data_IF_405923032145
#
_entry.id   IF_405923032145
#
_cell.length_a   1.000
_cell.length_b   1.000
_cell.length_c   1.000
_cell.angle_alpha   90.00
_cell.angle_beta   90.00
_cell.angle_gamma   90.00
#
_symmetry.space_group_name_H-M   'P 1'
#
loop_
_entity.id
_entity.type
_entity.pdbx_description
1 polymer ?
#
# COMPACT_ATOMS: atom_id res chain seq x y z
N UNK A 1 -0.08 53.32 -21.12
CA UNK A 1 -0.25 51.90 -22.35
C UNK A 1 -0.85 51.04 -21.38
N UNK A 2 -1.92 50.44 -21.19
CA UNK A 2 -2.46 48.89 -20.06
C UNK A 2 -1.69 47.79 -20.45
N UNK A 3 -1.17 47.49 -19.82
CA UNK A 3 -0.33 46.33 -19.29
C UNK A 3 -1.72 44.80 -18.66
N UNK A 4 -2.85 45.64 -18.65
CA UNK A 4 -4.29 44.43 -18.47
C UNK A 4 -4.85 43.91 -19.71
N UNK A 5 -3.80 43.06 -20.43
CA UNK A 5 -4.66 42.22 -21.46
C UNK A 5 -4.32 41.02 -21.25
N UNK A 6 -4.17 40.25 -20.11
CA UNK A 6 -4.37 39.02 -19.99
C UNK A 6 -4.86 38.43 -21.05
N UNK A 7 -4.26 38.05 -22.05
CA UNK A 7 -4.93 37.23 -22.85
C UNK A 7 -5.60 36.07 -22.23
N UNK A 8 -7.08 35.78 -22.98
CA UNK A 8 -8.10 34.43 -22.48
C UNK A 8 -7.03 33.09 -22.16
N UNK A 9 -6.99 32.45 -21.24
CA UNK A 9 -6.14 31.37 -20.90
C UNK A 9 -6.72 30.38 -21.15
N UNK A 10 -6.02 30.03 -22.47
CA UNK A 10 -7.07 28.96 -23.02
C UNK A 10 -6.41 28.13 -22.02
N UNK A 11 -7.70 26.49 -21.50
CA UNK A 11 -7.49 25.18 -21.00
C UNK A 11 -6.28 24.66 -21.67
N UNK A 12 -5.22 24.35 -20.76
CA UNK A 12 -3.98 24.10 -21.22
C UNK A 12 -4.25 22.66 -21.25
N UNK A 13 -3.97 21.58 -22.48
CA UNK A 13 -4.09 20.43 -22.07
C UNK A 13 -2.90 19.53 -21.91
N UNK A 14 -2.96 18.57 -21.10
CA UNK A 14 -1.57 17.77 -20.95
C UNK A 14 -1.34 16.55 -21.87
N UNK A 15 -0.07 17.13 -22.99
CA UNK A 15 0.69 16.14 -23.77
C UNK A 15 0.73 14.53 -23.06
N UNK A 16 -0.10 13.84 -23.72
CA UNK A 16 -0.21 12.36 -23.95
C UNK A 16 0.65 11.62 -24.29
N UNK A 17 1.78 11.21 -23.95
CA UNK A 17 3.24 10.67 -24.13
C UNK A 17 3.37 8.85 -23.87
N UNK A 18 3.13 7.95 -24.38
CA UNK A 18 3.68 6.58 -24.52
C UNK A 18 4.75 5.69 -25.21
N UNK A 19 5.40 4.48 -24.60
CA UNK A 19 6.25 3.77 -25.36
C UNK A 19 6.27 3.11 -26.63
N UNK A 20 6.66 3.30 -27.55
CA UNK A 20 6.51 2.52 -28.63
C UNK A 20 6.97 1.53 -29.16
N UNK A 21 6.80 0.32 -28.67
CA UNK A 21 7.84 -0.84 -29.50
C UNK A 21 7.71 -1.67 -30.60
N UNK A 22 8.53 -1.76 -31.35
CA UNK A 22 8.40 -2.50 -32.45
C UNK A 22 9.18 -3.47 -32.59
N UNK A 23 8.73 -4.57 -33.71
CA UNK A 23 9.48 -5.56 -34.30
C UNK A 23 11.29 -5.22 -34.48
N UNK A 24 12.39 -5.60 -34.03
CA UNK A 24 13.79 -5.14 -34.44
C UNK A 24 13.94 -4.65 -35.88
N UNK A 25 13.10 -5.00 -36.76
CA UNK A 25 14.08 -5.05 -38.00
C UNK A 25 13.19 -3.70 -38.47
N UNK A 26 11.65 -3.42 -38.46
CA UNK A 26 10.82 -2.51 -38.40
C UNK A 26 11.74 -1.22 -37.59
N UNK A 27 12.16 -1.68 -36.17
CA UNK A 27 12.54 -0.28 -35.62
C UNK A 27 13.93 0.50 -35.80
N UNK A 28 15.07 -0.95 -36.23
CA UNK A 28 16.02 -0.11 -36.86
C UNK A 28 15.73 0.37 -38.19
N UNK A 29 14.93 0.58 -39.22
CA UNK A 29 14.66 1.55 -40.15
C UNK A 29 14.01 2.81 -40.01
N UNK A 30 13.16 2.38 -38.75
CA UNK A 30 12.59 3.80 -38.54
C UNK A 30 13.34 4.72 -37.71
N UNK A 31 14.16 4.14 -37.04
CA UNK A 31 14.98 4.74 -36.61
C UNK A 31 16.23 5.45 -37.33
N UNK A 32 16.57 5.00 -38.95
CA UNK A 32 17.49 5.70 -39.74
C UNK A 32 16.24 6.61 -40.33
N UNK A 33 15.21 6.64 -40.77
CA UNK A 33 14.28 7.41 -40.99
C UNK A 33 14.00 8.40 -40.21
N UNK A 34 13.67 8.24 -39.06
CA UNK A 34 13.89 9.20 -37.75
C UNK A 34 15.54 10.63 -37.69
N UNK A 35 16.25 9.84 -37.57
CA UNK A 35 17.92 10.62 -37.78
C UNK A 35 17.97 11.30 -39.04
N UNK A 36 17.24 10.39 -40.31
CA UNK A 36 17.93 11.16 -41.70
C UNK A 36 17.13 12.53 -41.79
N UNK A 37 15.73 12.74 -40.66
CA UNK A 37 14.88 13.91 -41.37
C UNK A 37 13.44 13.59 -42.20
N UNK A 38 13.65 12.45 -42.75
CA UNK A 38 12.10 12.09 -43.79
C UNK A 38 11.21 12.21 -43.11
N UNK A 39 10.34 12.38 -44.14
CA UNK A 39 8.50 12.50 -43.91
C UNK A 39 8.08 11.84 -43.70
N UNK A 40 7.66 11.56 -41.91
CA UNK A 40 6.34 10.07 -41.66
C UNK A 40 5.43 9.96 -41.80
N UNK A 41 4.57 11.22 -42.65
CA UNK A 41 3.01 11.56 -42.48
C UNK A 41 2.77 10.31 -43.37
N UNK A 42 3.20 9.95 -44.40
CA UNK A 42 2.52 8.42 -45.32
C UNK A 42 3.05 7.30 -44.75
N UNK A 43 4.04 6.98 -44.31
CA UNK A 43 5.09 6.15 -43.85
C UNK A 43 4.92 5.52 -42.34
N UNK A 44 4.15 6.09 -41.39
CA UNK A 44 3.87 5.55 -40.14
C UNK A 44 2.15 6.42 -39.91
N UNK A 45 1.41 5.19 -39.54
CA UNK A 45 0.24 5.40 -39.24
C UNK A 45 -0.56 4.23 -38.41
N UNK A 46 -0.64 4.93 -36.96
CA UNK A 46 -1.63 4.29 -35.70
C UNK A 46 -3.08 4.03 -35.96
N UNK A 47 -3.77 2.69 -36.04
CA UNK A 47 -5.01 3.17 -35.72
C UNK A 47 -5.08 2.28 -34.36
N UNK A 48 -5.98 2.92 -33.64
CA UNK A 48 -6.64 2.22 -32.58
C UNK A 48 -7.94 1.37 -32.76
N UNK A 49 -8.33 0.35 -32.44
CA UNK A 49 -9.98 -0.52 -32.15
C UNK A 49 -10.57 0.18 -31.05
N UNK A 50 -11.94 0.02 -30.94
CA UNK A 50 -12.82 0.47 -30.12
C UNK A 50 -12.61 0.06 -28.67
N UNK A 51 -11.54 -0.89 -28.29
CA UNK A 51 -11.56 -1.23 -26.90
C UNK A 51 -10.00 -0.25 -26.16
N UNK A 52 -9.78 0.42 -26.95
CA UNK A 52 -8.73 1.14 -26.87
C UNK A 52 -7.22 0.56 -25.75
N UNK A 53 -7.02 -0.50 -26.84
CA UNK A 53 -6.44 -2.10 -25.79
C UNK A 53 -5.38 -2.73 -26.85
N UNK A 54 -6.28 -2.68 -27.87
CA UNK A 54 -5.80 -3.54 -29.72
C UNK A 54 -6.05 -2.49 -30.58
N UNK A 55 -4.76 -2.58 -31.87
CA UNK A 55 -5.09 -1.40 -32.69
C UNK A 55 -4.05 -2.28 -34.00
N UNK A 56 -3.81 -1.62 -35.12
CA UNK A 56 -2.80 -1.75 -35.73
C UNK A 56 -1.75 -0.36 -36.16
N UNK A 57 -0.35 -0.57 -36.44
CA UNK A 57 0.29 0.04 -36.73
C UNK A 57 1.17 -0.29 -38.53
N UNK A 58 1.02 0.52 -39.17
CA UNK A 58 1.68 0.46 -40.41
C UNK A 58 2.33 1.04 -40.75
N UNK A 59 4.01 0.58 -40.93
CA UNK A 59 5.15 1.30 -41.08
C UNK A 59 5.43 0.99 -42.52
N UNK A 60 5.81 1.85 -43.89
CA UNK A 60 6.01 1.59 -44.82
C UNK A 60 5.19 0.27 -45.70
N UNK A 61 5.63 -0.87 -45.83
CA UNK A 61 5.03 -2.28 -46.08
C UNK A 61 4.24 -2.69 -44.91
N UNK A 62 5.23 -2.96 -43.40
CA UNK A 62 4.82 -3.58 -42.49
C UNK A 62 3.45 -3.19 -41.85
N UNK A 63 2.44 -4.30 -41.85
CA UNK A 63 1.61 -4.14 -40.93
C UNK A 63 1.51 -5.14 -39.84
N UNK A 64 1.78 -4.43 -38.49
CA UNK A 64 1.47 -4.68 -36.98
C UNK A 64 0.32 -4.82 -36.44
N UNK A 65 0.37 -5.70 -35.69
CA UNK A 65 -0.74 -5.78 -34.63
C UNK A 65 -0.22 -5.62 -33.33
N UNK A 66 -0.86 -4.51 -32.66
CA UNK A 66 -0.51 -3.69 -31.36
C UNK A 66 -1.63 -3.61 -30.13
N UNK A 67 -0.94 -4.09 -29.23
CA UNK A 67 -1.51 -3.91 -28.13
C UNK A 67 -0.64 -3.00 -26.85
N UNK A 68 -2.03 -2.27 -26.35
CA UNK A 68 -0.98 -1.50 -25.19
C UNK A 68 -1.43 -2.15 -23.96
N UNK A 69 -0.55 -1.87 -22.98
CA UNK A 69 0.05 -2.65 -22.07
C UNK A 69 0.50 -1.26 -20.97
N UNK A 70 -0.16 -1.38 -19.63
CA UNK A 70 0.27 -0.32 -18.64
C UNK A 70 1.83 -1.24 -17.84
N UNK A 71 2.48 -0.06 -18.17
CA UNK A 71 3.91 -0.33 -17.48
C UNK A 71 3.89 -0.34 -16.06
N UNK A 72 4.10 -1.30 -15.20
CA UNK A 72 4.70 -1.06 -13.54
C UNK A 72 4.98 0.13 -13.26
N UNK A 73 6.12 0.72 -13.73
CA UNK A 73 6.59 1.91 -13.61
C UNK A 73 6.52 2.98 -14.12
N UNK A 74 6.35 3.96 -13.38
CA UNK A 74 6.03 5.57 -13.80
C UNK A 74 7.15 5.93 -14.11
N UNK A 75 6.93 6.46 -15.46
CA UNK A 75 8.34 7.27 -16.20
C UNK A 75 8.31 8.74 -16.70
N UNK A 76 8.74 9.75 -15.97
CA UNK A 76 8.89 10.89 -16.13
C UNK A 76 9.68 10.95 -17.58
N UNK A 77 9.42 11.60 -18.83
CA UNK A 77 9.61 12.67 -19.83
C UNK A 77 10.02 13.85 -19.42
N UNK A 78 11.25 14.05 -19.71
CA UNK A 78 11.97 15.39 -19.31
C UNK A 78 12.84 16.36 -20.34
N UNK A 79 12.60 17.47 -20.58
CA UNK A 79 13.16 18.40 -21.86
C UNK A 79 14.31 18.94 -20.76
N UNK A 80 15.61 19.52 -21.82
CA UNK A 80 16.05 20.02 -21.36
C UNK A 80 17.11 20.82 -22.69
N UNK A 81 17.55 22.00 -22.55
CA UNK A 81 18.42 23.00 -23.09
C UNK A 81 19.59 23.13 -22.60
N UNK A 82 20.14 22.42 -21.47
CA UNK A 82 21.64 22.85 -21.05
C UNK A 82 22.47 21.41 -20.96
N UNK A 83 21.25 20.22 -20.61
CA UNK A 83 21.75 19.35 -20.24
C UNK A 83 21.87 19.31 -18.44
N UNK A 84 21.54 20.42 -18.21
CA UNK A 84 21.72 20.16 -16.51
C UNK A 84 20.64 20.67 -15.76
N UNK A 85 19.45 21.30 -16.54
CA UNK A 85 18.05 21.73 -15.90
C UNK A 85 17.40 21.28 -16.69
N UNK A 86 16.02 20.18 -15.98
CA UNK A 86 15.46 19.31 -16.64
C UNK A 86 13.88 19.97 -15.99
N UNK A 87 13.44 19.94 -17.24
CA UNK A 87 11.88 20.37 -17.12
C UNK A 87 10.91 19.31 -17.53
N UNK A 88 10.02 18.34 -16.53
CA UNK A 88 9.19 17.54 -16.82
C UNK A 88 8.07 18.21 -17.66
N UNK A 89 7.55 16.84 -18.58
CA UNK A 89 6.76 17.42 -20.26
C UNK A 89 5.58 16.12 -19.75
N UNK A 90 5.76 14.82 -19.39
CA UNK A 90 4.60 14.19 -19.09
C UNK A 90 5.21 13.12 -18.62
N UNK A 91 3.75 11.90 -17.95
CA UNK A 91 3.95 10.80 -17.17
C UNK A 91 3.67 9.68 -18.15
N UNK A 92 4.59 8.57 -18.41
CA UNK A 92 4.44 7.62 -19.15
C UNK A 92 4.43 6.46 -18.44
N UNK A 93 3.27 5.90 -18.91
CA UNK A 93 2.34 4.72 -17.79
C UNK A 93 2.19 3.00 -18.97
N UNK A 94 2.42 3.87 -20.41
CA UNK A 94 2.00 2.56 -21.07
C UNK A 94 3.09 2.35 -21.99
N UNK A 95 2.99 1.30 -22.71
CA UNK A 95 3.59 0.53 -23.57
C UNK A 95 2.59 0.02 -24.69
N UNK A 96 2.50 0.77 -26.34
CA UNK A 96 1.83 -0.37 -27.03
C UNK A 96 3.32 -0.96 -27.72
N UNK A 97 2.79 -2.36 -28.13
CA UNK A 97 3.91 -3.42 -28.18
C UNK A 97 3.15 -4.20 -29.56
N UNK A 98 3.89 -3.95 -31.02
CA UNK A 98 3.73 -3.95 -32.28
C UNK A 98 4.38 -5.61 -32.54
N UNK A 99 3.19 -6.00 -32.85
CA UNK A 99 4.21 -7.53 -33.28
C UNK A 99 3.47 -7.80 -34.87
N UNK A 100 4.06 -8.95 -35.46
CA UNK A 100 3.93 -9.41 -37.07
C UNK A 100 2.73 -9.93 -37.23
N UNK A 101 2.56 -11.01 -36.82
CA UNK A 101 1.39 -12.02 -36.53
C UNK A 101 0.41 -11.46 -35.05
N UNK A 102 -0.83 -11.53 -35.33
CA UNK A 102 -1.60 -11.64 -34.60
C UNK A 102 -2.12 -12.30 -33.63
N UNK A 103 -1.88 -12.03 -32.47
CA UNK A 103 -1.96 -13.66 -31.32
C UNK A 103 -3.08 -13.98 -31.38
N UNK A 104 -3.52 -15.36 -31.61
CA UNK A 104 -4.73 -16.21 -31.56
C UNK A 104 -5.50 -15.34 -30.78
N UNK A 105 -6.66 -15.01 -30.96
CA UNK A 105 -7.70 -14.43 -30.11
C UNK A 105 -8.25 -15.42 -29.36
N UNK A 106 -7.81 -15.44 -27.77
CA UNK A 106 -8.06 -16.21 -26.70
C UNK A 106 -9.47 -15.58 -26.70
N UNK A 107 -10.59 -16.29 -27.23
CA UNK A 107 -11.74 -15.97 -26.62
C UNK A 107 -12.11 -15.79 -25.16
N UNK A 108 -12.06 -14.77 -25.14
CA UNK A 108 -12.76 -14.23 -23.27
C UNK A 108 -13.98 -14.90 -23.12
N UNK A 109 -13.83 -16.11 -22.69
CA UNK A 109 -14.65 -16.63 -21.56
C UNK A 109 -15.06 -15.84 -20.88
N UNK A 110 -16.94 -15.51 -21.30
CA UNK A 110 -17.51 -14.45 -20.55
C UNK A 110 -16.91 -14.72 -18.86
N UNK A 111 -16.13 -13.77 -18.68
CA UNK A 111 -16.16 -13.85 -17.02
C UNK A 111 -17.55 -13.31 -16.45
N UNK A 112 -18.51 -13.76 -15.99
CA UNK A 112 -19.76 -13.46 -15.02
C UNK A 112 -19.59 -12.27 -14.91
N UNK A 113 -20.29 -11.59 -15.45
CA UNK A 113 -20.55 -9.89 -14.60
C UNK A 113 -20.94 -9.82 -13.16
N UNK A 114 -19.49 -10.41 -12.48
CA UNK A 114 -19.45 -9.89 -10.91
C UNK A 114 -19.36 -8.26 -11.16
N UNK A 115 -19.28 -7.29 -10.36
CA UNK A 115 -19.58 -5.91 -10.60
C UNK A 115 -17.76 -5.68 -10.88
N UNK A 116 -17.34 -5.62 -12.47
CA UNK A 116 -15.34 -5.40 -11.95
C UNK A 116 -15.40 -4.05 -11.87
N UNK A 117 -14.77 -4.16 -10.53
CA UNK A 117 -14.20 -2.78 -9.95
C UNK A 117 -13.81 -2.47 -11.36
N UNK A 118 -14.30 -0.82 -11.29
CA UNK A 118 -14.11 0.19 -12.75
C UNK A 118 -12.54 0.15 -13.18
N UNK A 119 -11.89 0.18 -11.77
CA UNK A 119 -10.00 0.61 -11.11
C UNK A 119 -9.41 -0.43 -11.79
N UNK A 120 -10.07 -2.06 -11.70
CA UNK A 120 -9.39 -3.23 -11.58
C UNK A 120 -9.20 -3.09 -12.75
N UNK A 121 -7.67 -2.93 -13.41
CA UNK A 121 -7.47 -3.55 -15.22
C UNK A 121 -7.36 -5.02 -14.81
N UNK A 122 -7.66 -5.99 -16.60
CA UNK A 122 -7.46 -7.18 -16.16
C UNK A 122 -6.60 -7.66 -16.48
N UNK A 123 -5.30 -8.33 -15.96
CA UNK A 123 -4.12 -9.14 -16.24
C UNK A 123 -3.62 -8.80 -17.39
N UNK A 124 -3.95 -9.47 -18.37
CA UNK A 124 -3.89 -9.49 -19.53
C UNK A 124 -3.02 -8.42 -20.28
N UNK A 125 -3.68 -7.00 -19.60
CA UNK A 125 -3.06 -5.78 -20.06
C UNK A 125 -2.17 -5.30 -19.02
N UNK A 126 -1.68 -6.21 -18.20
CA UNK A 126 -0.23 -5.45 -17.07
C UNK A 126 1.06 -6.14 -17.68
N UNK A 127 1.77 -5.11 -17.62
CA UNK A 127 3.18 -5.59 -18.16
C UNK A 127 4.07 -5.75 -17.10
N UNK A 128 4.40 -7.31 -17.08
CA UNK A 128 5.35 -7.84 -15.74
C UNK A 128 6.67 -6.99 -15.50
N UNK A 129 7.41 -6.29 -16.63
CA UNK A 129 8.60 -5.72 -16.84
C UNK A 129 8.54 -4.49 -16.32
N UNK A 130 9.63 -3.51 -15.87
CA UNK A 130 9.89 -2.29 -16.45
C UNK A 130 10.67 -1.98 -17.61
N UNK A 131 11.15 -0.92 -18.08
CA UNK A 131 11.49 -0.51 -19.57
C UNK A 131 13.15 -0.54 -19.64
N UNK A 132 13.77 -0.26 -18.24
CA UNK A 132 15.00 -0.89 -17.83
C UNK A 132 15.81 -2.02 -17.16
N UNK A 133 16.93 -2.47 -17.96
CA UNK A 133 17.36 -3.86 -17.44
C UNK A 133 16.63 -4.35 -16.24
N UNK A 134 17.26 -3.58 -14.92
CA UNK A 134 17.44 -3.84 -13.34
C UNK A 134 15.62 -3.89 -12.93
N UNK A 135 14.56 -3.57 -13.72
CA UNK A 135 13.74 -3.33 -13.81
C UNK A 135 12.87 -4.55 -14.17
N UNK A 136 13.71 -5.58 -14.36
CA UNK A 136 13.09 -7.07 -15.24
C UNK A 136 11.58 -7.97 -14.26
N UNK A 137 11.02 -8.53 -14.09
CA UNK A 137 9.90 -8.82 -13.45
C UNK A 137 9.75 -7.86 -12.07
N UNK A 138 10.04 -6.46 -12.37
CA UNK A 138 9.70 -5.75 -11.16
C UNK A 138 8.30 -6.15 -10.38
N UNK A 139 7.24 -6.41 -10.87
CA UNK A 139 5.98 -6.25 -10.02
C UNK A 139 6.09 -7.54 -9.14
N UNK A 140 6.67 -9.22 -9.56
CA UNK A 140 6.76 -10.14 -8.54
C UNK A 140 8.21 -10.01 -7.60
N UNK A 141 9.32 -8.95 -8.27
CA UNK A 141 10.59 -9.04 -7.58
C UNK A 141 10.79 -8.17 -7.02
N UNK A 142 10.42 -6.95 -7.37
CA UNK A 142 10.89 -5.37 -5.99
C UNK A 142 10.06 -4.67 -5.44
N UNK A 143 8.60 -5.12 -6.03
CA UNK A 143 7.61 -4.06 -5.83
C UNK A 143 7.40 -4.97 -4.26
N UNK A 144 6.92 -4.31 -3.11
CA UNK A 144 6.96 -4.91 -1.66
C UNK A 144 5.33 -4.52 -1.69
N UNK A 145 4.47 -5.92 -1.67
CA UNK A 145 3.21 -6.14 -2.14
C UNK A 145 2.62 -5.54 -0.78
N UNK A 146 1.44 -4.43 -1.20
CA UNK A 146 0.74 -4.20 -0.33
C UNK A 146 -0.11 -4.59 0.65
N UNK A 147 -0.20 -5.03 1.62
CA UNK A 147 -1.28 -5.93 2.71
C UNK A 147 -2.48 -5.49 1.94
N UNK A 148 -3.34 -5.67 1.73
CA UNK A 148 -4.69 -5.50 2.26
C UNK A 148 -4.65 -5.20 3.22
N UNK A 149 -6.02 -4.33 3.84
CA UNK A 149 -6.39 -4.08 4.94
C UNK A 149 -7.91 -4.97 4.51
N UNK A 150 -7.79 -6.40 5.84
CA UNK A 150 -8.61 -7.22 5.14
C UNK A 150 -10.34 -6.64 5.54
N UNK A 151 -10.37 -5.28 5.68
CA UNK A 151 -11.76 -4.56 5.69
C UNK A 151 -12.43 -4.06 4.16
N UNK A 152 -11.74 -4.88 2.77
CA UNK A 152 -11.86 -4.49 1.60
C UNK A 152 -13.27 -5.76 1.56
N UNK A 153 -13.12 -6.74 2.15
CA UNK A 153 -14.19 -7.61 1.88
C UNK A 153 -15.33 -7.15 3.40
N UNK A 154 -15.26 -6.39 4.23
CA UNK A 154 -16.18 -5.81 5.70
C UNK A 154 -17.79 -5.90 4.87
N UNK A 155 -17.67 -5.30 3.78
CA UNK A 155 -19.72 -5.11 3.59
C UNK A 155 -20.29 -6.19 3.38
N UNK A 156 -19.68 -7.61 2.61
CA UNK A 156 -20.00 -8.93 2.58
C UNK A 156 -19.90 -9.23 3.65
N UNK A 157 -18.55 -9.70 4.54
CA UNK A 157 -18.29 -10.35 5.23
C UNK A 157 -19.76 -9.58 6.82
N UNK A 158 -19.80 -8.34 6.60
CA UNK A 158 -20.71 -7.69 7.68
C UNK A 158 -21.78 -7.83 7.24
N UNK A 159 -22.45 -8.11 6.01
CA UNK A 159 -23.60 -8.47 5.77
C UNK A 159 -24.24 -9.98 6.23
N UNK A 160 -23.05 -10.69 6.60
CA UNK A 160 -23.20 -12.35 6.63
C UNK A 160 -23.06 -12.60 8.42
N UNK A 161 -22.48 -11.66 8.86
CA UNK A 161 -22.57 -11.41 10.44
C UNK A 161 -23.65 -11.13 10.62
N UNK A 162 -24.07 -9.85 10.41
CA UNK A 162 -25.57 -9.40 10.38
C UNK A 162 -26.55 -10.08 10.54
N UNK A 163 -26.45 -11.56 9.17
CA UNK A 163 -27.51 -12.46 9.08
C UNK A 163 -27.09 -13.36 10.48
N UNK A 164 -26.48 -13.91 10.21
CA UNK A 164 -25.53 -14.75 11.84
C UNK A 164 -26.61 -14.11 12.76
N UNK A 165 -25.90 -12.75 13.48
CA UNK A 165 -26.37 -12.29 14.74
C UNK A 165 -27.84 -12.29 14.69
N UNK A 166 -28.69 -12.20 13.13
CA UNK A 166 -30.27 -12.05 13.49
C UNK A 166 -30.54 -13.93 13.94
N UNK A 167 -29.95 -14.33 13.78
CA UNK A 167 -31.05 -15.53 13.03
C UNK A 167 -30.28 -16.27 14.79
N UNK A 168 -29.29 -15.87 15.36
CA UNK A 168 -29.11 -16.33 16.95
C UNK A 168 -29.86 -15.96 17.78
N UNK A 169 -30.44 -14.10 17.69
CA UNK A 169 -31.22 -13.87 18.52
C UNK A 169 -32.75 -14.23 18.29
N UNK A 170 -33.29 -14.85 17.05
CA UNK A 170 -34.58 -15.71 17.01
C UNK A 170 -34.34 -17.37 17.71
N UNK A 171 -33.08 -17.55 17.55
CA UNK A 171 -32.94 -18.80 18.70
C UNK A 171 -33.07 -18.92 19.95
N UNK A 172 -33.47 -20.06 20.31
CA UNK A 172 -34.07 -19.73 21.36
C UNK A 172 -32.49 -20.45 22.67
N UNK A 173 -31.70 -21.20 22.21
CA UNK A 173 -30.00 -21.39 22.42
C UNK A 173 -28.94 -21.08 21.66
N UNK A 174 -28.01 -20.37 21.80
CA UNK A 174 -26.33 -20.19 21.15
C UNK A 174 -25.82 -20.92 21.35
N UNK A 175 -24.91 -21.82 21.08
CA UNK A 175 -23.72 -22.19 21.29
C UNK A 175 -22.64 -22.17 20.03
N UNK A 176 -21.57 -21.73 20.32
CA UNK A 176 -20.19 -22.04 19.47
C UNK A 176 -19.04 -22.18 19.69
N UNK A 177 -18.11 -23.34 18.67
CA UNK A 177 -17.24 -23.57 19.20
C UNK A 177 -15.86 -23.32 17.48
N UNK A 178 -14.97 -23.24 18.32
CA UNK A 178 -13.70 -23.16 17.08
C UNK A 178 -13.08 -23.91 16.81
N UNK A 179 -13.78 -25.46 15.64
CA UNK A 179 -13.02 -26.43 15.60
C UNK A 179 -11.35 -25.82 14.91
N UNK A 180 -10.58 -26.41 14.72
CA UNK A 180 -9.10 -26.97 14.27
C UNK A 180 -9.71 -27.78 13.79
N UNK A 181 -9.33 -27.71 12.15
CA UNK A 181 -9.68 -28.67 10.97
C UNK A 181 -8.36 -30.24 11.82
N UNK A 182 -7.54 -30.22 12.56
CA UNK A 182 -7.05 -31.37 12.79
C UNK A 182 -7.27 -32.01 13.99
N UNK A 183 -8.32 -31.91 14.93
CA UNK A 183 -8.89 -32.69 15.63
C UNK A 183 -9.60 -33.23 14.55
N UNK A 184 -9.53 -34.91 14.80
CA UNK A 184 -9.65 -36.20 14.57
C UNK A 184 -11.35 -36.31 14.69
N UNK A 185 -12.10 -36.40 13.39
CA UNK A 185 -13.16 -37.33 13.52
C UNK A 185 -13.02 -38.65 14.00
N UNK A 186 -13.81 -38.66 15.42
CA UNK A 186 -13.68 -40.32 15.67
C UNK A 186 -14.68 -40.80 15.58
N UNK A 187 -14.32 -41.96 14.10
CA UNK A 187 -14.81 -42.81 13.31
C UNK A 187 -15.34 -43.80 14.63
N UNK A 188 -16.81 -43.81 14.74
CA UNK A 188 -17.36 -44.87 15.44
C UNK A 188 -17.20 -45.62 14.87
N UNK A 189 -16.12 -47.00 15.78
CA UNK A 189 -16.05 -48.05 15.91
C UNK A 189 -16.96 -48.86 16.26
N UNK A 190 -17.66 -50.08 15.33
CA UNK A 190 -18.69 -50.97 15.99
C UNK A 190 -17.76 -52.19 16.55
N UNK A 191 -17.29 -52.67 17.11
CA UNK A 191 -16.91 -53.83 17.44
C UNK A 191 -17.31 -54.95 16.96
N UNK A 192 -16.94 -55.79 16.97
CA UNK A 192 -16.41 -57.22 17.73
C UNK A 192 -14.43 -57.79 17.82
N UNK A 193 -14.24 -58.53 18.94
CA UNK A 193 -13.38 -59.42 19.06
C UNK A 193 -13.72 -60.63 18.83
N UNK A 194 -12.81 -61.77 19.08
CA UNK A 194 -11.09 -61.62 18.72
C UNK A 194 -10.96 -63.10 18.14
N UNK A 195 -9.63 -63.33 17.24
CA UNK A 195 -9.02 -64.92 17.76
C UNK A 195 -7.52 -64.79 17.04
N UNK A 196 -7.13 -65.38 18.33
CA UNK A 196 -5.01 -65.65 18.67
C UNK A 196 -4.88 -66.29 17.60
N UNK A 197 -3.64 -65.86 17.54
CA UNK A 197 -2.23 -66.97 17.59
C UNK A 197 -1.09 -66.64 16.64
N UNK A 198 0.18 -66.40 17.72
CA UNK A 198 1.24 -66.80 17.69
C UNK A 198 2.30 -66.53 16.61
N UNK A 199 3.23 -65.57 17.46
CA UNK A 199 4.63 -65.88 17.16
C UNK A 199 5.44 -65.74 15.65
N UNK A 200 6.64 -64.80 15.60
CA UNK A 200 7.95 -64.94 15.63
C UNK A 200 8.74 -63.55 14.88
N UNK A 201 9.86 -63.24 15.76
CA UNK A 201 10.95 -61.84 15.06
C UNK A 201 11.79 -62.79 14.37
N UNK A 202 12.56 -61.70 13.56
CA UNK A 202 13.61 -61.21 14.25
C UNK A 202 13.96 -59.85 13.94
N UNK A 203 14.68 -59.18 14.85
CA UNK A 203 15.61 -57.91 15.08
C UNK A 203 16.85 -58.00 13.90
N UNK A 204 17.00 -56.29 13.36
CA UNK A 204 18.61 -55.73 12.95
C UNK A 204 17.82 -53.98 13.07
N UNK A 205 18.75 -53.57 13.32
CA UNK A 205 20.15 -53.16 13.77
C UNK A 205 19.81 -51.48 14.12
N UNK A 206 20.52 -51.03 15.32
CA UNK A 206 20.99 -49.66 15.16
C UNK A 206 22.34 -49.05 15.26
N UNK A 207 22.20 -48.02 14.36
CA UNK A 207 23.16 -47.00 14.90
C UNK A 207 23.71 -46.37 14.07
N UNK A 208 23.98 -44.55 13.66
CA UNK A 208 24.33 -43.76 15.02
C UNK A 208 24.12 -42.22 14.20
N UNK A 209 23.33 -41.91 15.34
CA UNK A 209 23.26 -40.00 15.41
C UNK A 209 24.95 -39.36 14.87
N UNK A 210 24.82 -38.45 14.08
CA UNK A 210 25.64 -37.58 13.78
C UNK A 210 24.86 -35.77 13.75
N UNK A 211 24.81 -35.49 15.26
CA UNK A 211 24.82 -33.87 15.90
C UNK A 211 25.38 -32.98 14.42
N UNK A 212 24.46 -32.27 13.69
CA UNK A 212 25.25 -31.14 12.97
C UNK A 212 24.28 -30.16 13.62
N UNK A 213 24.81 -28.99 13.99
CA UNK A 213 24.53 -27.42 14.92
C UNK A 213 23.38 -26.94 13.77
N UNK A 214 22.51 -26.63 14.31
CA UNK A 214 21.43 -25.54 13.99
C UNK A 214 22.07 -24.18 13.61
N UNK A 215 22.51 -24.28 12.63
CA UNK A 215 22.29 -22.88 12.06
C UNK A 215 20.93 -22.04 11.72
N UNK A 216 20.72 -21.23 13.10
CA UNK A 216 19.14 -20.30 13.11
C UNK A 216 19.15 -19.44 11.75
N UNK A 217 18.39 -19.82 11.12
CA UNK A 217 17.89 -19.49 9.75
C UNK A 217 17.25 -18.36 10.10
N UNK A 218 17.19 -17.20 9.97
CA UNK A 218 16.42 -15.57 10.25
C UNK A 218 15.07 -15.83 9.12
N UNK A 219 15.12 -16.77 8.93
CA UNK A 219 13.71 -17.35 8.17
C UNK A 219 12.37 -17.08 9.20
N UNK A 220 12.38 -17.63 9.92
CA UNK A 220 11.49 -18.00 11.02
C UNK A 220 11.10 -17.07 12.15
N UNK A 221 12.08 -16.05 12.09
CA UNK A 221 11.41 -14.76 12.99
C UNK A 221 10.54 -13.99 12.16
N UNK A 222 10.68 -13.49 11.39
CA UNK A 222 10.09 -12.78 10.26
C UNK A 222 9.35 -13.42 8.96
N UNK A 223 8.17 -13.82 9.31
CA UNK A 223 7.08 -14.84 9.01
C UNK A 223 7.39 -14.83 7.44
N UNK A 224 7.67 -16.09 6.81
CA UNK A 224 7.64 -16.20 5.41
C UNK A 224 6.77 -15.57 4.45
N UNK A 225 7.28 -14.93 3.22
CA UNK A 225 6.62 -13.80 2.05
C UNK A 225 5.34 -14.58 2.46
N UNK A 226 3.93 -13.82 3.37
CA UNK A 226 2.55 -14.25 2.81
C UNK A 226 2.32 -13.22 1.68
N UNK A 227 2.17 -14.30 0.30
CA UNK A 227 2.00 -14.36 -0.94
C UNK A 227 0.49 -14.12 -0.99
N UNK A 228 0.17 -12.68 -1.19
CA UNK A 228 -1.31 -12.60 -1.75
C UNK A 228 -1.10 -12.73 -3.15
N UNK A 229 -1.62 -13.74 -4.04
CA UNK A 229 -2.07 -13.72 -5.37
C UNK A 229 -1.62 -14.24 -6.48
N UNK A 230 -0.93 -14.81 -6.82
CA UNK A 230 -0.31 -15.60 -8.15
C UNK A 230 -0.44 -16.74 -8.31
N UNK A 231 -1.09 -17.67 -7.78
CA UNK A 231 -1.33 -19.08 -7.63
C UNK A 231 -2.74 -19.60 -6.98
N UNK A 232 -3.61 -19.46 -7.66
CA UNK A 232 -5.03 -20.11 -7.61
C UNK A 232 -4.45 -21.66 -8.45
N UNK A 233 -4.36 -22.85 -8.00
CA UNK A 233 -4.34 -24.35 -8.14
C UNK A 233 -3.12 -24.85 -7.82
N UNK A 234 -2.55 -24.83 -6.90
CA UNK A 234 -1.86 -26.23 -5.70
C UNK A 234 -2.71 -26.84 -4.79
N UNK A 235 -2.90 -27.84 -4.46
CA UNK A 235 -3.23 -28.31 -3.61
C UNK A 235 -2.97 -28.18 -2.05
N UNK A 236 -3.90 -27.59 -0.61
CA UNK A 236 -3.42 -27.25 0.18
C UNK A 236 -2.93 -28.71 1.31
N UNK A 237 -1.82 -28.46 1.43
CA UNK A 237 -1.09 -29.17 2.37
C UNK A 237 -1.00 -28.20 3.71
N UNK A 238 -1.49 -27.83 5.20
CA UNK A 238 -1.91 -27.63 6.01
C UNK A 238 -0.52 -27.89 6.66
N UNK A 239 0.93 -27.10 7.29
CA UNK A 239 1.83 -27.29 7.91
C UNK A 239 1.24 -26.59 9.20
N UNK A 240 0.84 -27.23 10.35
CA UNK A 240 0.92 -26.18 11.61
C UNK A 240 2.25 -26.12 11.75
N UNK A 241 2.44 -25.16 12.36
CA UNK A 241 3.38 -24.02 13.13
C UNK A 241 2.49 -23.72 14.56
N UNK A 242 3.56 -24.17 15.55
CA UNK A 242 3.43 -23.91 17.14
C UNK A 242 3.24 -22.76 17.31
N UNK A 243 1.91 -22.24 17.90
CA UNK A 243 2.30 -21.14 19.01
C UNK A 243 2.57 -21.03 20.57
N UNK A 244 3.36 -20.46 20.82
CA UNK A 244 3.58 -20.54 22.38
C UNK A 244 2.83 -19.24 23.16
N UNK A 245 2.15 -19.52 24.04
CA UNK A 245 0.87 -19.06 24.84
C UNK A 245 1.52 -17.57 26.05
N UNK A 246 2.27 -16.63 25.10
CA UNK A 246 2.80 -15.40 26.19
C UNK A 246 2.34 -14.52 25.04
N UNK A 247 1.41 -13.78 24.57
CA UNK A 247 1.47 -12.45 24.13
C UNK A 247 -0.16 -11.69 24.23
N UNK A 248 -0.55 -11.27 25.27
CA UNK A 248 -1.22 -10.24 25.62
C UNK A 248 -1.17 -8.68 24.89
N UNK A 249 -2.14 -8.64 24.11
CA UNK A 249 -3.05 -7.43 23.70
C UNK A 249 -2.60 -6.33 24.51
N UNK A 250 -2.07 -5.06 23.98
CA UNK A 250 -3.07 -3.92 23.84
C UNK A 250 -2.38 -2.90 22.77
N UNK A 251 -3.49 -2.43 22.46
CA UNK A 251 -3.76 -1.96 21.55
C UNK A 251 -4.32 -0.49 21.53
N UNK A 252 -4.06 0.67 21.07
CA UNK A 252 -4.25 1.64 21.19
C UNK A 252 -3.75 2.24 19.89
N UNK A 253 -4.04 2.75 18.70
CA UNK A 253 -3.63 4.16 18.01
C UNK A 253 -4.59 4.32 16.87
N UNK A 254 -5.38 5.49 17.04
CA UNK A 254 -6.39 5.97 16.56
C UNK A 254 -5.62 7.23 15.72
N UNK A 255 -5.13 6.87 14.04
CA UNK A 255 -5.19 8.09 13.36
C UNK A 255 -5.94 8.43 12.77
N UNK A 256 -6.31 9.87 13.11
CA UNK A 256 -7.17 10.59 12.56
C UNK A 256 -6.44 11.07 10.98
N UNK A 257 -7.28 10.79 9.90
CA UNK A 257 -7.24 11.60 8.77
C UNK A 257 -7.08 12.94 8.57
N UNK A 258 -5.99 13.61 7.98
CA UNK A 258 -5.73 14.64 7.54
C UNK A 258 -5.61 14.92 6.43
N UNK A 259 -7.41 15.39 6.05
CA UNK A 259 -7.54 15.84 5.09
C UNK A 259 -7.27 17.29 4.33
N UNK A 260 -6.69 17.69 3.69
CA UNK A 260 -6.33 19.05 3.15
C UNK A 260 -7.47 19.54 1.98
N UNK A 261 -8.37 20.80 2.92
CA UNK A 261 -9.01 21.36 2.35
C UNK A 261 -9.07 22.65 2.41
N UNK A 262 -7.89 23.92 2.14
CA UNK A 262 -8.31 24.69 1.22
C UNK A 262 -9.43 25.67 2.06
N UNK A 263 -9.15 26.73 1.98
CA UNK A 263 -9.38 27.93 2.60
C UNK A 263 -10.85 29.10 1.29
N UNK A 264 -11.53 28.89 1.94
CA UNK A 264 -12.94 29.57 1.25
C UNK A 264 -13.68 30.13 2.03
N UNK A 265 -13.47 31.71 2.19
CA UNK A 265 -14.15 32.60 2.57
C UNK A 265 -15.86 32.52 1.73
N UNK A 266 -16.89 32.12 2.58
CA UNK A 266 -18.08 32.44 2.44
C UNK A 266 -19.78 33.06 3.28
N UNK A 267 -19.60 34.13 2.87
CA UNK A 267 -20.89 35.20 3.53
C UNK A 267 -21.95 34.48 3.80
N UNK A 268 -23.06 34.13 4.38
CA UNK A 268 -24.21 33.88 4.19
C UNK A 268 -24.73 35.14 5.89
N UNK A 269 -26.05 35.76 5.29
CA UNK A 269 -26.76 36.87 5.95
C UNK A 269 -28.02 36.53 6.69
N UNK A 270 -27.99 36.96 8.16
CA UNK A 270 -28.51 37.16 9.26
C UNK A 270 -29.30 38.13 9.34
N UNK A 271 -30.39 37.16 9.25
CA UNK A 271 -31.68 38.21 8.93
C UNK A 271 -31.79 39.02 10.60
N UNK A 272 -32.46 40.36 10.55
CA UNK A 272 -32.49 41.33 10.85
C UNK A 272 -34.10 40.54 12.29
N UNK A 273 -33.45 40.63 13.70
CA UNK A 273 -34.90 41.31 14.83
C UNK A 273 -34.51 42.09 15.58
N UNK A 274 -35.28 42.86 16.01
CA UNK A 274 -34.87 44.38 16.60
C UNK A 274 -35.19 44.27 18.36
N UNK A 275 -33.54 45.07 18.59
CA UNK A 275 -33.66 45.85 19.98
C UNK A 275 -34.48 45.22 21.24
N UNK A 276 -32.99 45.18 22.39
CA UNK A 276 -33.69 45.71 23.60
C UNK A 276 -32.02 46.22 24.45
N UNK A 277 -31.88 47.04 25.30
CA UNK A 277 -30.33 47.99 25.26
C UNK A 277 -29.34 46.93 25.89
N UNK A 278 -27.95 47.33 25.48
CA UNK A 278 -26.73 46.98 26.32
C UNK A 278 -26.52 47.09 28.08
N UNK A 279 -26.27 46.11 28.39
CA UNK A 279 -25.27 46.31 29.81
C UNK A 279 -24.03 46.00 29.49
N UNK A 280 -23.44 46.66 29.47
CA UNK A 280 -21.55 46.80 28.84
C UNK A 280 -21.31 45.45 30.15
N UNK A 281 -21.17 44.44 30.01
CA UNK A 281 -19.89 43.58 30.93
C UNK A 281 -18.70 43.14 29.89
N UNK A 282 -18.02 44.38 30.64
CA UNK A 282 -16.35 43.84 29.90
C UNK A 282 -15.81 42.55 30.70
N UNK A 283 -15.96 41.46 29.89
CA UNK A 283 -15.08 40.43 29.45
C UNK A 283 -13.95 40.55 29.42
N UNK A 284 -12.98 40.77 30.59
CA UNK A 284 -11.63 40.28 30.14
C UNK A 284 -10.97 39.48 29.07
N UNK A 285 -10.11 40.00 28.61
CA UNK A 285 -9.94 39.03 26.77
C UNK A 285 -8.42 37.93 27.72
N UNK A 286 -8.06 38.37 28.97
CA UNK A 286 -6.78 38.21 29.55
C UNK A 286 -7.07 36.74 29.79
N UNK A 287 -8.28 36.96 30.49
CA UNK A 287 -8.44 34.94 31.30
C UNK A 287 -8.88 34.39 30.36
N UNK A 288 -9.08 33.94 29.34
CA UNK A 288 -9.11 33.60 28.37
C UNK A 288 -7.72 32.93 27.59
N UNK A 289 -6.84 33.62 27.55
CA UNK A 289 -5.39 33.46 27.25
C UNK A 289 -4.26 32.91 27.90
N UNK A 290 -4.84 33.06 29.28
CA UNK A 290 -4.46 32.16 30.56
C UNK A 290 -4.79 30.72 30.52
N UNK A 291 -5.90 30.62 30.58
CA UNK A 291 -6.87 29.44 30.04
C UNK A 291 -6.19 28.20 29.19
N UNK A 292 -6.27 28.88 28.07
CA UNK A 292 -5.58 28.65 26.22
C UNK A 292 -4.23 28.36 26.55
N UNK A 293 -3.19 28.83 27.41
CA UNK A 293 -1.65 28.86 27.97
C UNK A 293 -1.79 27.58 28.69
N UNK A 294 -2.65 27.20 29.62
CA UNK A 294 -3.06 26.43 30.66
C UNK A 294 -3.14 25.00 29.78
N UNK A 295 -3.74 24.93 29.17
CA UNK A 295 -4.50 23.73 27.96
C UNK A 295 -3.08 23.55 27.21
N UNK A 296 -2.52 24.28 26.60
CA UNK A 296 -1.06 24.35 26.19
C UNK A 296 0.34 23.37 26.80
N UNK A 297 0.24 23.70 27.97
CA UNK A 297 0.89 23.33 28.88
C UNK A 297 0.88 21.92 29.03
N UNK A 298 -0.32 21.63 29.69
CA UNK A 298 -1.13 20.35 30.01
C UNK A 298 -0.64 19.47 28.48
N UNK A 299 -0.88 19.37 27.48
CA UNK A 299 -0.83 18.95 26.47
C UNK A 299 0.83 18.36 25.87
N UNK A 300 1.27 19.89 25.93
CA UNK A 300 3.13 19.57 25.85
C UNK A 300 3.27 18.13 27.29
N UNK A 301 3.06 18.62 28.31
CA UNK A 301 3.55 17.45 29.56
C UNK A 301 2.84 16.04 29.14
N UNK A 302 2.04 15.74 28.40
CA UNK A 302 1.02 14.87 28.37
C UNK A 302 2.25 14.02 27.09
N UNK A 303 2.67 15.23 26.04
CA UNK A 303 3.27 14.35 24.79
C UNK A 303 4.85 13.93 25.65
N UNK A 304 5.48 15.03 26.10
CA UNK A 304 6.78 14.80 27.18
C UNK A 304 7.19 13.19 28.02
N UNK A 305 5.52 13.42 28.19
CA UNK A 305 5.52 12.05 29.26
C UNK A 305 5.55 10.72 28.07
N UNK A 306 4.72 10.58 27.04
CA UNK A 306 5.25 10.03 25.97
C UNK A 306 6.05 9.64 25.58
N UNK A 307 6.69 10.42 24.79
CA UNK A 307 8.20 10.46 24.52
C UNK A 307 8.89 10.02 25.28
N UNK A 308 9.15 10.61 26.43
CA UNK A 308 9.84 9.53 27.47
C UNK A 308 9.51 8.11 27.47
N UNK A 309 8.39 7.77 27.68
CA UNK A 309 7.95 6.44 27.74
C UNK A 309 8.42 5.54 26.40
N UNK A 310 8.51 6.26 25.20
CA UNK A 310 9.06 5.22 23.92
C UNK A 310 10.22 5.70 24.15
N UNK A 311 11.39 6.46 24.55
CA UNK A 311 12.28 6.72 24.82
C UNK A 311 12.89 5.65 25.63
N UNK A 312 12.33 5.41 26.77
CA UNK A 312 12.46 3.75 27.59
C UNK A 312 12.48 2.64 27.02
N UNK A 313 10.97 2.39 26.11
CA UNK A 313 11.17 1.36 25.31
C UNK A 313 12.35 0.83 24.01
N UNK A 314 12.31 2.20 23.45
CA UNK A 314 13.73 2.00 22.31
C UNK A 314 14.91 1.89 22.83
N UNK A 315 15.09 2.35 24.39
CA UNK A 315 16.56 1.92 25.14
C UNK A 315 16.46 0.36 25.90
N UNK A 316 15.32 -0.35 26.32
CA UNK A 316 15.22 -1.56 25.76
C UNK A 316 15.26 -2.65 25.21
N UNK A 317 14.61 -2.15 24.02
CA UNK A 317 14.96 -2.81 22.61
C UNK A 317 16.47 -3.07 22.65
N UNK A 318 17.50 -1.95 22.40
CA UNK A 318 18.61 -1.90 22.00
C UNK A 318 19.14 -2.78 22.85
N UNK A 319 19.00 -2.89 24.38
CA UNK A 319 19.83 -3.38 25.39
C UNK A 319 19.56 -5.03 25.02
N UNK A 320 18.47 -5.71 24.52
CA UNK A 320 18.37 -7.04 23.99
C UNK A 320 18.74 -7.35 22.74
N UNK A 321 19.41 -6.66 21.78
CA UNK A 321 19.76 -6.54 20.54
C UNK A 321 21.04 -7.09 20.30
N UNK A 322 21.16 -8.14 19.66
CA UNK A 322 22.76 -8.61 19.21
C UNK A 322 23.39 -8.42 17.64
N UNK A 323 22.42 -7.71 16.77
CA UNK A 323 22.39 -7.35 16.07
C UNK A 323 23.15 -5.77 15.58
N UNK A 324 24.29 -5.39 15.25
CA UNK A 324 24.82 -4.77 14.86
C UNK A 324 23.99 -3.45 14.09
N UNK A 325 23.81 -3.95 13.04
CA UNK A 325 23.09 -2.80 11.98
C UNK A 325 21.89 -2.51 12.65
N UNK A 326 20.71 -4.04 13.17
CA UNK A 326 19.70 -3.27 13.90
C UNK A 326 20.22 -2.23 15.02
N UNK A 327 20.82 -2.21 16.08
CA UNK A 327 21.59 -1.65 16.63
C UNK A 327 21.65 -0.34 16.26
N UNK A 328 22.82 -0.19 15.46
CA UNK A 328 23.01 1.47 15.04
C UNK A 328 21.61 1.88 14.59
N UNK A 329 20.63 1.48 13.77
CA UNK A 329 19.12 1.92 13.38
C UNK A 329 18.81 2.69 14.02
N UNK A 330 18.46 1.63 15.58
CA UNK A 330 17.57 1.82 16.34
C UNK A 330 18.32 3.02 17.76
N UNK A 331 19.48 3.25 17.93
CA UNK A 331 20.76 4.00 18.17
C UNK A 331 20.17 5.26 17.52
N UNK A 332 20.36 5.48 16.41
CA UNK A 332 19.97 6.77 15.39
C UNK A 332 18.63 7.11 15.89
N UNK A 333 17.68 6.39 15.75
CA UNK A 333 16.10 6.75 16.25
C UNK A 333 16.30 6.93 17.86
N UNK A 334 16.79 6.63 18.35
CA UNK A 334 16.84 7.32 19.65
C UNK A 334 17.81 8.34 19.86
N UNK A 335 18.66 9.08 19.40
CA UNK A 335 18.77 10.23 19.33
C UNK A 335 17.76 11.52 18.80
N UNK A 336 17.59 10.73 17.76
CA UNK A 336 16.25 11.52 17.24
C UNK A 336 15.19 11.58 18.07
N UNK A 337 14.79 10.74 19.17
CA UNK A 337 13.94 10.76 20.08
C UNK A 337 14.03 11.96 21.33
N UNK A 338 15.77 11.81 21.45
CA UNK A 338 16.68 12.64 22.84
C UNK A 338 15.94 13.98 21.84
N UNK A 339 16.33 14.35 20.89
CA UNK A 339 16.32 15.26 20.25
C UNK A 339 14.78 15.87 20.46
N UNK A 340 14.02 15.66 19.56
CA UNK A 340 12.62 15.70 19.75
C UNK A 340 12.08 16.01 21.69
N UNK A 341 12.51 15.21 22.68
CA UNK A 341 12.25 15.66 23.79
C UNK A 341 12.83 16.75 24.21
N UNK A 342 14.31 17.33 23.81
CA UNK A 342 14.42 18.43 24.42
C UNK A 342 13.65 19.90 23.39
N UNK A 343 13.59 19.31 22.46
CA UNK A 343 12.99 20.67 21.87
C UNK A 343 11.31 20.82 22.74
N UNK A 344 10.80 19.77 22.92
CA UNK A 344 9.48 20.14 23.65
C UNK A 344 9.55 20.24 25.22
N UNK A 345 10.78 20.04 25.90
CA UNK A 345 11.16 20.29 27.16
C UNK A 345 11.69 21.45 26.91
N UNK A 346 12.34 21.98 26.25
CA UNK A 346 12.97 23.57 26.02
C UNK A 346 10.88 24.57 26.15
N UNK A 347 10.05 24.18 24.82
CA UNK A 347 8.83 24.87 25.17
C UNK A 347 7.99 24.81 26.11
N UNK A 348 8.34 23.45 26.85
CA UNK A 348 7.34 23.76 27.94
C UNK A 348 7.66 23.93 29.08
N UNK A 349 9.30 24.54 29.38
CA UNK A 349 9.75 25.22 30.02
C UNK A 349 9.77 27.05 29.41
N UNK A 350 9.55 27.06 28.47
CA UNK A 350 9.40 28.47 27.83
C UNK A 350 7.76 29.00 28.33
N UNK A 351 7.06 28.21 28.04
CA UNK A 351 5.76 28.66 28.20
C UNK A 351 5.25 28.43 30.01
N UNK A 352 5.95 27.46 30.41
CA UNK A 352 6.03 28.04 32.22
C UNK A 352 6.19 28.65 32.45
N UNK A 353 7.48 29.31 32.50
CA UNK A 353 8.17 30.89 32.49
C UNK A 353 7.33 31.59 32.15
N UNK A 354 6.74 31.98 31.22
CA UNK A 354 5.35 33.39 30.63
C UNK A 354 4.35 33.04 31.27
N UNK A 355 3.77 32.00 31.70
CA UNK A 355 2.80 31.64 32.68
C UNK A 355 2.83 32.34 34.08
N UNK A 356 4.32 31.76 34.87
CA UNK A 356 5.09 32.38 36.06
C UNK A 356 4.84 33.93 36.11
N UNK A 357 5.87 34.51 34.79
CA UNK A 357 5.95 35.94 34.69
C UNK A 357 4.65 36.61 34.69
N UNK A 358 3.63 36.37 33.90
CA UNK A 358 2.31 37.19 33.98
C UNK A 358 1.14 37.15 35.44
N UNK A 359 1.85 36.40 36.46
CA UNK A 359 1.13 36.04 37.42
C UNK A 359 2.19 37.28 38.81
N UNK A 360 3.37 37.98 38.23
CA UNK A 360 3.60 38.63 39.30
C UNK A 360 3.21 40.59 38.82
#
# INVERSE_FOLDING_TARGET
MNKDKREPEYPVELESQFILRLPEETAKVLREVLKSGENLKNRLTIQMDNDVRTGEVRFDHWLMHAKILDLPTIIESLKTIDNKSFYKTADICQIMICKEEAEPFEEESPCKIKKKDPYKVDKKFLYPHGVTPPTKNVRKRRFRKTLKKKYVEAPEIEKEVKRLLRADNEAVSVTWEVIKEDEDHPKSETTPKPKERKKAAPKKEAKPVITKQATSNVVDIFGGAVSDSDQEDESMAMEMVTMSPYSRLSSENTVLSMDQKSFMSEFEPQTFKHNEPPQTEYFDEDSRDKDNMTLRIEQLKAELDELKQRRQRTQNEIAGMENQALRQRFQENLHTLNQDIMYKEMEYQGLITLQTSEDI
#
